data_IF_724551350431
#
_entry.id   IF_724551350431
#
_cell.length_a   1.000
_cell.length_b   1.000
_cell.length_c   1.000
_cell.angle_alpha   90.00
_cell.angle_beta   90.00
_cell.angle_gamma   90.00
#
_symmetry.space_group_name_H-M   'P 1'
#
loop_
_entity.id
_entity.type
_entity.pdbx_description
1 polymer ?
#
# COMPACT_ATOMS: atom_id res chain seq x y z
N UNK A 1 -16.48 -2.54 36.43
CA UNK A 1 -15.89 -3.42 35.15
C UNK A 1 -16.73 -3.39 34.09
N UNK A 2 -16.12 -2.31 33.07
CA UNK A 2 -17.36 -2.91 31.72
C UNK A 2 -16.54 -4.15 31.20
N UNK A 3 -17.69 -4.76 30.29
CA UNK A 3 -17.44 -5.81 29.37
C UNK A 3 -16.52 -5.67 28.78
N UNK A 4 -15.51 -6.30 28.06
CA UNK A 4 -14.79 -6.33 26.50
C UNK A 4 -15.60 -6.35 25.58
N UNK A 5 -15.61 -5.48 25.12
CA UNK A 5 -16.30 -5.30 23.59
C UNK A 5 -15.68 -5.63 22.87
N UNK A 6 -16.13 -7.14 21.98
CA UNK A 6 -15.24 -7.74 20.90
C UNK A 6 -15.10 -6.83 19.21
N UNK A 7 -14.68 -6.05 19.30
CA UNK A 7 -14.37 -5.58 17.86
C UNK A 7 -13.67 -5.06 17.31
N UNK A 8 -12.67 -6.75 17.15
CA UNK A 8 -11.69 -7.10 16.30
C UNK A 8 -11.58 -7.46 15.62
N UNK A 9 -13.14 -7.65 14.44
CA UNK A 9 -13.65 -9.03 13.91
C UNK A 9 -13.19 -8.94 12.31
N UNK A 10 -13.10 -7.49 12.08
CA UNK A 10 -13.04 -7.61 9.96
C UNK A 10 -11.17 -7.40 9.72
N UNK A 11 -10.16 -6.41 10.30
CA UNK A 11 -8.77 -6.64 9.94
C UNK A 11 -8.48 -8.06 10.61
N UNK A 12 -8.50 -7.84 11.85
CA UNK A 12 -7.75 -9.33 12.13
C UNK A 12 -7.85 -10.91 11.74
N UNK A 13 -9.48 -11.00 11.10
CA UNK A 13 -10.34 -12.06 10.79
C UNK A 13 -9.52 -12.14 9.38
N UNK A 14 -8.62 -11.56 8.53
CA UNK A 14 -8.10 -11.72 7.32
C UNK A 14 -6.68 -12.25 7.59
N UNK A 15 -5.76 -12.14 8.75
CA UNK A 15 -4.55 -12.27 8.81
C UNK A 15 -4.25 -13.74 9.55
N UNK A 16 -5.27 -14.21 10.37
CA UNK A 16 -5.24 -15.49 11.25
C UNK A 16 -6.03 -16.21 11.07
N UNK A 17 -6.60 -16.32 9.35
CA UNK A 17 -6.93 -17.71 8.05
C UNK A 17 -5.86 -18.55 7.83
N UNK A 18 -4.83 -17.98 7.40
CA UNK A 18 -3.84 -18.41 6.50
C UNK A 18 -3.07 -19.60 7.49
N UNK A 19 -3.31 -19.68 8.91
CA UNK A 19 -2.49 -20.94 9.68
C UNK A 19 -3.90 -22.12 9.97
N UNK A 20 -4.62 -22.40 9.82
CA UNK A 20 -5.16 -23.26 10.14
C UNK A 20 -5.96 -23.67 8.71
N UNK A 21 -5.71 -25.14 8.03
CA UNK A 21 -6.40 -25.99 6.61
C UNK A 21 -7.42 -26.74 8.02
N UNK A 22 -8.59 -26.81 7.25
CA UNK A 22 -9.71 -28.06 7.96
C UNK A 22 -10.91 -27.73 6.49
N UNK A 23 -10.47 -28.81 6.01
CA UNK A 23 -12.01 -29.85 5.35
C UNK A 23 -13.46 -29.03 5.07
N UNK A 24 -13.57 -28.78 3.69
CA UNK A 24 -14.71 -28.59 3.46
C UNK A 24 -16.06 -29.56 3.49
N UNK A 25 -17.16 -29.15 3.83
CA UNK A 25 -18.33 -29.40 4.20
C UNK A 25 -19.19 -29.09 2.99
N UNK A 26 -20.36 -29.59 2.07
CA UNK A 26 -21.02 -28.82 0.69
C UNK A 26 -21.80 -28.05 1.06
N UNK A 27 -22.10 -27.29 0.11
CA UNK A 27 -23.03 -26.07 0.24
C UNK A 27 -24.60 -26.35 -0.52
N UNK A 28 -25.54 -26.09 -0.63
CA UNK A 28 -27.00 -26.00 -1.26
C UNK A 28 -27.30 -24.80 -2.26
N UNK A 29 -27.31 -25.19 -3.18
CA UNK A 29 -27.64 -24.18 -3.97
C UNK A 29 -28.56 -22.95 -4.02
N UNK A 30 -28.02 -21.13 -4.25
CA UNK A 30 -29.80 -20.51 -3.76
C UNK A 30 -30.13 -20.48 -4.78
N UNK A 31 -31.42 -19.95 -4.43
CA UNK A 31 -32.87 -19.89 -5.07
C UNK A 31 -32.71 -18.06 -5.20
N UNK A 32 -33.41 -17.59 -6.82
CA UNK A 32 -33.61 -16.40 -7.30
C UNK A 32 -34.42 -15.72 -6.58
N UNK A 33 -34.20 -14.61 -5.88
CA UNK A 33 -35.51 -13.30 -6.18
C UNK A 33 -34.80 -12.17 -6.31
N UNK A 34 -36.28 -11.40 -7.32
CA UNK A 34 -35.99 -10.44 -8.16
C UNK A 34 -36.15 -8.80 -7.21
N UNK A 35 -35.27 -8.62 -7.33
CA UNK A 35 -35.01 -6.78 -7.18
C UNK A 35 -36.37 -6.21 -7.09
N UNK A 36 -36.49 -4.85 -6.45
CA UNK A 36 -37.51 -3.58 -6.68
C UNK A 36 -36.76 -2.71 -6.53
N UNK A 37 -36.98 -1.45 -7.92
CA UNK A 37 -36.06 -0.46 -8.19
C UNK A 37 -36.38 0.93 -6.77
N UNK A 38 -35.86 1.48 -6.09
CA UNK A 38 -35.91 2.37 -4.86
C UNK A 38 -35.53 3.84 -5.50
N UNK A 39 -36.13 5.06 -5.98
CA UNK A 39 -35.88 6.35 -6.56
C UNK A 39 -35.45 7.30 -5.82
N UNK A 40 -33.90 7.89 -6.30
CA UNK A 40 -33.51 9.28 -5.51
C UNK A 40 -34.34 10.59 -5.26
N UNK A 41 -34.09 11.54 -4.28
CA UNK A 41 -34.33 12.78 -4.20
C UNK A 41 -33.42 13.52 -4.66
N UNK A 42 -33.54 14.72 -5.32
CA UNK A 42 -32.53 15.66 -5.15
C UNK A 42 -32.76 17.03 -4.12
N UNK A 43 -31.48 17.53 -4.30
CA UNK A 43 -31.25 19.00 -3.49
C UNK A 43 -32.31 19.78 -2.48
N UNK A 44 -30.65 20.49 -1.96
CA UNK A 44 -30.91 21.53 -1.46
C UNK A 44 -29.86 22.40 -1.49
N UNK A 45 -30.31 23.78 -1.89
CA UNK A 45 -29.23 24.95 -2.19
C UNK A 45 -28.25 25.54 -1.14
N UNK A 46 -27.59 26.21 -1.46
CA UNK A 46 -26.65 26.99 -0.63
C UNK A 46 -26.75 27.85 0.69
N UNK A 47 -25.97 27.65 1.45
CA UNK A 47 -25.91 28.77 3.18
C UNK A 47 -24.77 29.99 2.70
N UNK A 48 -25.06 31.04 3.40
CA UNK A 48 -24.15 32.49 2.65
C UNK A 48 -23.41 32.87 3.91
N UNK A 49 -21.94 33.22 3.67
CA UNK A 49 -20.99 32.94 4.82
C UNK A 49 -20.90 33.95 6.08
N UNK A 50 -20.27 34.15 7.07
CA UNK A 50 -19.62 35.34 7.95
C UNK A 50 -18.68 35.51 8.33
N UNK A 51 -18.58 36.76 8.14
CA UNK A 51 -17.04 37.49 8.55
C UNK A 51 -16.74 37.53 9.80
N UNK A 52 -15.19 37.40 9.83
CA UNK A 52 -14.40 37.40 11.09
C UNK A 52 -13.74 38.57 11.91
N UNK A 53 -14.09 38.14 13.72
CA UNK A 53 -13.47 39.26 14.19
C UNK A 53 -12.10 39.25 14.96
N UNK A 54 -11.21 40.05 14.44
CA UNK A 54 -10.00 40.19 14.75
C UNK A 54 -9.98 40.72 16.05
N UNK A 55 -8.75 41.07 16.82
CA UNK A 55 -8.07 40.20 17.80
C UNK A 55 -7.61 40.89 19.26
N UNK A 56 -7.36 40.65 20.37
CA UNK A 56 -6.57 41.42 21.62
C UNK A 56 -5.46 40.32 21.57
N UNK A 57 -4.58 41.29 21.98
CA UNK A 57 -3.23 41.53 22.18
C UNK A 57 -2.84 40.83 23.80
N UNK A 58 -1.30 40.38 24.54
CA UNK A 58 -0.52 40.56 25.65
C UNK A 58 -0.74 39.55 26.44
N UNK A 59 0.16 39.00 26.70
CA UNK A 59 1.51 39.46 27.23
C UNK A 59 3.00 38.33 27.15
N UNK A 60 4.21 39.01 27.35
CA UNK A 60 4.98 37.83 27.95
C UNK A 60 5.55 38.16 29.35
N UNK A 61 6.11 37.35 29.78
CA UNK A 61 7.12 37.61 30.14
C UNK A 61 8.48 36.26 30.28
N UNK A 62 9.93 36.83 30.47
CA UNK A 62 11.10 36.61 30.91
C UNK A 62 11.47 34.80 30.46
N UNK A 63 12.73 34.74 29.74
CA UNK A 63 13.58 33.83 29.51
C UNK A 63 14.34 33.22 30.48
N UNK A 64 14.63 32.27 30.97
CA UNK A 64 15.72 31.77 31.62
C UNK A 64 17.01 31.31 30.85
N UNK A 65 18.32 31.40 31.35
CA UNK A 65 19.00 31.65 31.36
C UNK A 65 20.09 30.31 30.09
N UNK A 66 20.92 30.54 29.33
CA UNK A 66 22.14 30.37 27.98
C UNK A 66 22.77 29.41 29.02
N UNK A 67 22.76 27.97 28.52
CA UNK A 67 23.73 26.92 28.65
C UNK A 67 24.23 26.85 27.12
N UNK A 68 25.69 26.87 27.30
CA UNK A 68 26.80 26.19 26.66
C UNK A 68 26.14 25.26 25.23
N UNK A 69 26.68 25.77 23.76
CA UNK A 69 26.94 24.15 23.00
C UNK A 69 27.84 24.24 22.67
N UNK A 70 27.61 22.49 22.98
CA UNK A 70 28.51 21.43 22.50
C UNK A 70 28.81 20.98 21.21
N UNK A 71 29.65 21.30 20.55
CA UNK A 71 30.08 20.54 19.63
C UNK A 71 29.46 19.08 18.84
N UNK A 72 28.75 19.16 18.04
CA UNK A 72 28.48 17.70 17.86
C UNK A 72 29.15 16.93 16.52
N UNK A 73 30.49 16.99 16.36
CA UNK A 73 30.98 16.06 15.43
C UNK A 73 31.53 14.43 16.27
N UNK A 74 30.27 13.96 16.51
CA UNK A 74 30.15 12.33 16.51
C UNK A 74 29.56 11.93 14.96
N UNK A 75 30.61 11.30 14.44
CA UNK A 75 30.41 10.45 13.37
C UNK A 75 29.66 9.16 13.70
N UNK A 76 28.54 9.31 13.80
CA UNK A 76 27.85 7.67 14.12
C UNK A 76 27.84 6.69 12.53
N UNK A 77 29.07 6.14 13.30
CA UNK A 77 29.68 5.13 12.66
C UNK A 77 28.88 3.61 13.26
N UNK A 78 27.37 3.58 13.30
CA UNK A 78 26.76 2.29 13.46
C UNK A 78 26.56 1.45 12.13
N UNK A 79 27.44 0.16 12.28
CA UNK A 79 27.31 -1.38 11.93
C UNK A 79 25.56 -1.41 11.94
N UNK A 80 25.17 -1.68 10.47
CA UNK A 80 23.79 -2.05 10.72
C UNK A 80 23.68 -3.25 12.12
N UNK A 81 22.31 -3.93 12.41
CA UNK A 81 21.82 -4.57 12.71
C UNK A 81 22.38 -5.64 13.03
N UNK A 82 22.98 -6.58 13.58
CA UNK A 82 23.74 -7.99 12.64
C UNK A 82 22.87 -9.02 13.04
N UNK A 83 21.27 -8.83 12.73
CA UNK A 83 20.51 -9.91 12.65
C UNK A 83 19.58 -9.60 11.34
N UNK A 84 20.22 -9.35 10.02
CA UNK A 84 19.16 -9.46 8.87
C UNK A 84 19.15 -10.80 8.73
N UNK A 85 17.55 -11.15 7.69
CA UNK A 85 16.81 -12.80 7.31
C UNK A 85 17.77 -12.76 6.20
N UNK A 86 18.79 -13.75 6.44
CA UNK A 86 19.39 -14.48 5.22
C UNK A 86 18.58 -15.20 4.02
N UNK A 87 18.08 -13.90 2.77
CA UNK A 87 17.59 -14.10 1.38
C UNK A 87 17.71 -13.12 1.07
N UNK A 88 18.76 -12.02 0.91
CA UNK A 88 19.05 -11.09 -0.22
C UNK A 88 19.87 -12.26 -1.22
N UNK A 89 19.25 -11.83 -2.58
CA UNK A 89 20.20 -12.64 -3.56
C UNK A 89 20.91 -11.69 -3.77
N UNK A 90 21.99 -12.29 -4.07
CA UNK A 90 23.79 -11.74 -4.73
C UNK A 90 23.28 -10.04 -5.17
N UNK A 91 22.10 -9.72 -6.28
CA UNK A 91 21.62 -8.76 -6.81
C UNK A 91 20.68 -7.84 -6.07
N UNK A 92 20.19 -8.00 -4.64
CA UNK A 92 19.60 -7.61 -4.11
C UNK A 92 20.05 -6.31 -3.33
N UNK A 93 20.00 -4.75 -3.34
CA UNK A 93 20.43 -4.21 -2.25
C UNK A 93 19.37 -3.67 -1.68
N UNK A 94 19.83 -3.74 -0.32
CA UNK A 94 18.98 -2.23 0.67
C UNK A 94 19.12 -0.83 0.48
N UNK A 95 18.47 -0.34 0.84
CA UNK A 95 18.43 1.36 0.37
C UNK A 95 17.47 2.24 1.39
N UNK A 96 18.10 3.31 1.53
CA UNK A 96 17.51 4.42 2.30
C UNK A 96 17.26 5.55 1.38
N UNK A 97 15.88 5.60 1.20
CA UNK A 97 15.48 6.22 0.14
C UNK A 97 14.57 7.91 1.02
N UNK A 98 15.49 9.33 1.16
CA UNK A 98 14.46 10.29 1.52
C UNK A 98 13.40 10.90 1.20
N UNK A 99 12.37 10.77 2.30
CA UNK A 99 11.20 11.05 2.26
C UNK A 99 10.88 12.33 3.09
N UNK A 100 11.04 13.45 2.33
CA UNK A 100 10.27 14.59 3.51
C UNK A 100 11.59 15.03 4.46
N UNK A 101 10.93 14.57 6.10
CA UNK A 101 11.93 14.26 7.23
C UNK A 101 12.20 12.88 7.81
N UNK A 102 11.86 12.35 6.85
CA UNK A 102 12.34 10.75 7.39
C UNK A 102 12.74 10.09 5.78
N UNK A 103 13.17 8.63 6.43
CA UNK A 103 13.81 7.75 5.30
C UNK A 103 12.72 6.64 4.75
N UNK A 104 12.50 6.38 4.30
CA UNK A 104 12.05 4.69 3.38
C UNK A 104 13.10 4.21 3.31
N UNK A 105 12.68 2.66 3.96
CA UNK A 105 13.50 1.49 4.12
C UNK A 105 13.17 0.75 2.55
N UNK A 106 13.93 0.01 1.73
CA UNK A 106 13.37 -0.31 0.72
C UNK A 106 14.54 -1.37 0.24
N UNK A 107 13.90 -2.31 -0.69
CA UNK A 107 15.30 -2.92 -1.79
C UNK A 107 15.12 -3.09 -2.70
N UNK A 108 16.29 -2.70 -3.21
CA UNK A 108 16.28 -2.51 -4.93
C UNK A 108 17.11 -3.89 -5.33
N UNK A 109 16.12 -4.53 -6.40
CA UNK A 109 16.65 -5.42 -7.06
C UNK A 109 16.99 -5.19 -8.14
N UNK A 110 18.40 -5.21 -9.01
CA UNK A 110 18.68 -5.15 -10.32
C UNK A 110 18.91 -6.22 -10.90
N UNK A 111 18.31 -6.87 -12.49
CA UNK A 111 18.64 -7.63 -12.99
C UNK A 111 20.17 -7.69 -13.75
N UNK A 112 20.64 -8.30 -14.19
CA UNK A 112 21.99 -8.34 -15.06
C UNK A 112 21.73 -7.82 -16.27
N UNK A 113 22.47 -6.73 -17.06
CA UNK A 113 22.73 -5.85 -17.50
C UNK A 113 24.28 -5.77 -18.74
N UNK A 114 24.01 -5.46 -19.86
CA UNK A 114 24.97 -4.91 -20.31
C UNK A 114 25.53 -3.29 -19.88
N UNK A 115 26.82 -3.43 -19.51
CA UNK A 115 27.32 -2.31 -19.47
C UNK A 115 26.59 -0.56 -19.96
N UNK A 116 25.75 0.19 -19.17
CA UNK A 116 25.22 1.32 -19.96
C UNK A 116 23.97 0.70 -20.26
N UNK A 117 23.54 0.05 -20.13
CA UNK A 117 22.47 -0.23 -20.76
C UNK A 117 21.03 0.04 -19.71
N UNK A 118 20.42 0.65 -19.43
CA UNK A 118 19.35 1.04 -18.98
C UNK A 118 18.17 -0.10 -18.69
N UNK A 119 17.60 -0.59 -17.60
CA UNK A 119 16.55 -1.61 -17.79
C UNK A 119 15.16 -0.93 -17.32
N UNK A 120 13.94 -1.87 -17.72
CA UNK A 120 12.77 -1.03 -17.23
C UNK A 120 12.42 -1.72 -15.43
N UNK A 121 11.69 -0.70 -14.96
CA UNK A 121 11.71 -1.01 -13.26
C UNK A 121 10.29 -1.25 -12.89
N UNK A 122 9.79 -1.58 -12.04
CA UNK A 122 8.87 -1.03 -11.27
C UNK A 122 9.01 -1.20 -9.41
N UNK A 123 7.96 -0.08 -9.05
CA UNK A 123 7.87 -0.09 -7.85
C UNK A 123 6.65 -0.77 -7.10
N UNK A 124 7.42 -2.03 -6.18
CA UNK A 124 6.38 -2.68 -5.34
C UNK A 124 5.55 -2.09 -3.69
N UNK A 125 4.29 -1.84 -3.56
CA UNK A 125 4.02 -1.55 -2.57
C UNK A 125 2.96 -2.25 -2.20
N UNK A 126 3.40 -2.51 -0.89
CA UNK A 126 2.80 -3.69 0.08
C UNK A 126 1.48 -3.05 0.66
N UNK A 127 0.17 -4.20 0.94
CA UNK A 127 -0.91 -4.35 1.79
C UNK A 127 -0.56 -3.33 2.99
N UNK A 128 -1.71 -3.34 3.99
CA UNK A 128 -1.72 -2.70 5.34
C UNK A 128 -1.24 -3.70 6.25
N UNK A 129 -0.63 -3.20 7.40
CA UNK A 129 0.46 -3.91 8.16
C UNK A 129 1.43 -4.91 7.72
N UNK A 130 1.81 -5.05 6.62
CA UNK A 130 2.57 -5.98 6.00
C UNK A 130 4.03 -5.13 6.19
N UNK A 131 5.04 -5.64 5.10
CA UNK A 131 6.04 -5.27 4.72
C UNK A 131 6.60 -4.97 3.28
N UNK A 132 7.66 -5.21 2.75
CA UNK A 132 8.38 -4.60 1.44
C UNK A 132 8.06 -6.27 0.70
N UNK A 133 7.79 -7.09 1.41
CA UNK A 133 8.02 -8.88 1.53
C UNK A 133 6.83 -9.51 0.79
N UNK A 134 5.98 -9.18 1.44
CA UNK A 134 4.33 -9.44 1.55
C UNK A 134 4.47 -10.87 2.41
N UNK A 135 3.31 -11.11 2.47
CA UNK A 135 2.93 -12.44 3.18
C UNK A 135 3.19 -13.54 1.97
N UNK A 136 3.84 -14.69 2.58
CA UNK A 136 4.54 -15.91 1.77
C UNK A 136 5.92 -14.91 0.78
N UNK A 137 6.21 -14.23 0.95
CA UNK A 137 7.39 -13.55 0.52
C UNK A 137 6.80 -13.20 -0.95
N UNK A 138 5.55 -12.75 -1.20
CA UNK A 138 5.24 -12.75 -2.68
C UNK A 138 5.85 -11.76 -3.53
N UNK A 139 6.26 -10.52 -2.52
CA UNK A 139 6.72 -9.57 -3.51
C UNK A 139 8.35 -10.09 -3.87
N UNK A 140 9.10 -10.89 -2.85
CA UNK A 140 10.60 -11.18 -2.86
C UNK A 140 9.88 -12.08 -3.86
N UNK A 141 9.52 -12.98 -4.13
CA UNK A 141 9.43 -13.83 -5.26
C UNK A 141 9.36 -13.34 -6.90
N UNK A 142 8.20 -11.89 -6.68
CA UNK A 142 7.86 -11.50 -8.16
C UNK A 142 9.28 -10.52 -8.32
N UNK A 143 10.02 -10.08 -7.44
CA UNK A 143 11.14 -9.47 -7.68
C UNK A 143 12.02 -10.62 -8.06
N UNK A 144 12.36 -11.64 -7.91
CA UNK A 144 12.75 -12.67 -8.28
C UNK A 144 13.00 -13.06 -10.03
N UNK A 145 11.31 -13.03 -10.13
CA UNK A 145 10.84 -13.16 -11.63
C UNK A 145 10.73 -12.08 -12.84
N UNK A 146 10.68 -11.38 -11.99
CA UNK A 146 11.10 -10.11 -12.90
C UNK A 146 12.47 -9.90 -13.05
N UNK A 147 13.94 -9.80 -12.50
CA UNK A 147 15.13 -9.93 -12.38
C UNK A 147 15.36 -10.85 -13.40
N UNK A 148 14.89 -11.87 -13.36
CA UNK A 148 14.96 -12.94 -14.70
C UNK A 148 14.57 -12.51 -16.06
N UNK A 149 13.76 -11.71 -15.86
CA UNK A 149 12.73 -11.36 -17.08
C UNK A 149 13.33 -9.65 -17.58
N UNK A 150 15.04 -9.39 -17.05
CA UNK A 150 15.24 -8.11 -17.08
C UNK A 150 15.19 -7.17 -17.09
N UNK A 151 13.91 -6.63 -15.88
CA UNK A 151 12.77 -5.87 -15.12
C UNK A 151 13.33 -5.57 -13.58
N UNK A 152 14.00 -4.45 -13.30
CA UNK A 152 14.33 -3.94 -12.08
C UNK A 152 13.03 -4.08 -10.94
N UNK A 153 13.13 -4.36 -9.51
CA UNK A 153 12.30 -3.85 -8.64
C UNK A 153 12.66 -2.99 -7.28
N UNK A 154 12.04 -2.03 -6.99
CA UNK A 154 12.48 -1.85 -5.65
C UNK A 154 11.44 -2.00 -4.70
N UNK A 155 11.16 -2.77 -3.49
CA UNK A 155 9.94 -3.18 -2.66
C UNK A 155 10.35 -1.82 -1.74
N UNK A 156 9.53 -1.38 -0.62
CA UNK A 156 9.49 -0.32 0.24
C UNK A 156 8.67 -0.92 1.51
N UNK A 157 9.07 -0.35 2.71
CA UNK A 157 8.40 -0.85 3.94
C UNK A 157 7.67 0.95 3.84
N UNK A 158 6.51 1.24 4.32
CA UNK A 158 5.50 2.22 4.62
C UNK A 158 6.13 2.58 5.90
N UNK A 159 5.89 3.51 6.34
CA UNK A 159 6.11 4.75 7.79
C UNK A 159 5.46 3.06 9.03
N UNK A 160 5.89 2.95 9.77
CA UNK A 160 5.64 1.80 11.05
C UNK A 160 5.58 1.08 10.62
N UNK A 161 5.87 0.13 9.38
CA UNK A 161 6.00 -0.91 9.43
C UNK A 161 7.54 -1.63 8.99
N UNK A 162 7.81 -3.03 8.64
CA UNK A 162 8.35 -3.59 8.67
C UNK A 162 10.49 -3.22 9.07
N UNK A 163 10.94 -2.45 8.13
CA UNK A 163 12.27 -2.10 9.22
C UNK A 163 12.20 -0.72 9.11
N UNK A 164 11.05 0.02 9.01
CA UNK A 164 10.93 1.73 9.18
C UNK A 164 11.00 2.30 10.58
N UNK A 165 11.97 3.36 10.76
CA UNK A 165 11.91 3.70 11.68
C UNK A 165 11.53 4.50 12.62
N UNK A 166 10.03 4.45 11.82
CA UNK A 166 8.86 5.79 11.95
C UNK A 166 8.10 4.80 13.05
N UNK A 167 7.45 5.90 13.92
CA UNK A 167 6.77 4.62 14.76
C UNK A 167 4.99 3.88 14.04
N UNK A 168 4.74 3.33 14.69
CA UNK A 168 3.34 2.69 14.35
C UNK A 168 1.97 3.94 13.94
N UNK A 169 2.61 4.47 14.65
CA UNK A 169 1.25 5.90 14.96
C UNK A 169 1.38 7.22 13.80
N UNK A 170 2.54 6.84 12.96
CA UNK A 170 2.91 7.64 12.06
C UNK A 170 2.27 7.00 10.58
N UNK A 171 1.78 5.63 10.61
CA UNK A 171 0.98 5.21 9.37
C UNK A 171 -0.43 6.27 9.16
N UNK A 172 -0.41 6.78 8.12
CA UNK A 172 -1.23 7.43 7.44
C UNK A 172 -1.75 7.27 5.78
N UNK A 173 -2.54 7.65 5.19
CA UNK A 173 -2.76 7.85 3.71
C UNK A 173 -1.41 8.20 3.21
N UNK A 174 -1.91 9.92 3.45
CA UNK A 174 -0.85 10.95 2.73
C UNK A 174 0.53 10.28 2.78
N UNK A 175 1.07 10.39 3.60
CA UNK A 175 2.72 9.75 4.09
C UNK A 175 2.79 8.90 3.49
N UNK A 176 2.15 7.37 3.11
CA UNK A 176 2.07 6.33 2.49
C UNK A 176 2.33 6.90 1.09
N UNK A 177 1.40 7.85 0.42
CA UNK A 177 1.53 8.50 -0.74
C UNK A 177 2.74 9.13 -0.94
N UNK A 178 2.91 9.91 -0.03
CA UNK A 178 4.67 10.71 0.06
C UNK A 178 5.68 9.80 -0.02
N UNK A 179 5.73 8.55 0.49
CA UNK A 179 6.83 7.19 1.06
C UNK A 179 6.48 6.93 -0.72
N UNK A 180 5.70 6.64 -1.16
CA UNK A 180 5.38 5.50 -2.97
C UNK A 180 6.03 6.53 -4.12
N UNK A 181 5.66 7.86 -3.47
CA UNK A 181 6.01 9.30 -5.05
C UNK A 181 7.64 9.29 -4.44
N UNK A 182 8.44 9.34 -3.18
CA UNK A 182 9.86 9.58 -3.42
C UNK A 182 10.92 8.61 -3.65
N UNK A 183 9.60 7.10 -3.56
CA UNK A 183 10.42 5.97 -4.27
C UNK A 183 10.22 5.71 -5.62
N UNK A 184 9.52 6.63 -6.45
CA UNK A 184 9.24 6.12 -7.66
C UNK A 184 10.40 6.94 -8.10
N UNK A 185 10.46 8.47 -7.61
CA UNK A 185 11.74 9.37 -7.68
C UNK A 185 13.22 9.00 -7.75
N UNK A 186 13.34 8.22 -6.78
CA UNK A 186 14.21 7.46 -6.17
C UNK A 186 14.32 6.42 -7.59
N UNK A 187 13.65 5.49 -8.19
CA UNK A 187 13.88 4.86 -8.59
C UNK A 187 14.05 5.10 -10.64
N UNK A 188 13.63 6.29 -10.42
CA UNK A 188 13.76 7.32 -11.53
C UNK A 188 15.23 7.90 -12.09
N UNK A 189 15.84 8.17 -10.73
CA UNK A 189 16.62 8.97 -10.55
C UNK A 189 17.70 8.08 -10.71
N UNK A 190 17.74 6.70 -10.58
CA UNK A 190 18.66 5.59 -11.21
C UNK A 190 19.50 5.66 -11.96
N UNK A 191 20.85 5.57 -12.38
CA UNK A 191 21.34 5.05 -14.16
C UNK A 191 20.82 4.58 -14.64
N UNK A 192 21.09 2.92 -13.96
CA UNK A 192 20.23 1.97 -14.51
C UNK A 192 18.88 1.91 -15.07
N UNK A 193 18.49 2.72 -14.64
CA UNK A 193 16.56 2.71 -14.78
C UNK A 193 16.88 3.53 -15.84
N UNK A 194 15.83 2.93 -16.80
CA UNK A 194 14.85 3.22 -17.67
C UNK A 194 13.74 4.12 -17.30
N UNK A 195 13.51 5.13 -16.96
CA UNK A 195 12.78 6.44 -16.51
C UNK A 195 11.39 6.51 -16.99
N UNK A 196 11.15 6.15 -18.54
CA UNK A 196 10.54 6.09 -19.56
C UNK A 196 9.62 4.87 -19.00
N UNK A 197 10.28 3.67 -18.55
CA UNK A 197 9.61 2.02 -18.40
C UNK A 197 9.55 1.85 -16.74
N UNK A 198 9.00 2.78 -15.84
CA UNK A 198 8.91 2.34 -14.40
C UNK A 198 7.14 2.30 -14.59
N UNK A 199 6.99 1.22 -13.93
CA UNK A 199 5.55 1.04 -13.72
C UNK A 199 5.45 1.14 -11.85
N UNK A 200 3.86 0.83 -11.76
CA UNK A 200 3.99 0.86 -10.25
C UNK A 200 3.09 -0.34 -9.67
N UNK A 201 3.12 -1.32 -8.80
CA UNK A 201 2.04 -2.82 -8.94
C UNK A 201 2.24 -2.19 -7.30
N UNK A 202 1.06 -3.02 -7.17
CA UNK A 202 0.35 -2.43 -5.27
C UNK A 202 -0.30 -3.52 -4.79
N UNK A 203 -0.11 -4.05 -3.80
CA UNK A 203 -1.06 -5.32 -3.01
C UNK A 203 -2.25 -4.85 -2.18
N UNK A 204 -3.31 -4.87 -1.90
CA UNK A 204 -4.53 -4.49 -1.03
C UNK A 204 -4.49 -2.68 -1.39
N UNK A 205 -4.45 -2.32 0.40
CA UNK A 205 -4.03 -0.55 0.57
C UNK A 205 -3.17 -0.57 -0.72
N UNK A 206 -1.97 -1.09 -0.70
CA UNK A 206 -0.77 -0.41 -1.93
C UNK A 206 -1.10 -0.66 -3.19
N UNK A 207 -2.43 -1.13 -3.56
CA UNK A 207 -3.02 -0.96 -4.36
C UNK A 207 -4.00 0.46 -4.76
N UNK A 208 -4.21 0.58 -3.54
CA UNK A 208 -5.21 2.33 -3.48
C UNK A 208 -3.99 2.85 -3.50
N UNK A 209 -2.52 3.34 -2.90
CA UNK A 209 -2.13 4.09 -2.99
C UNK A 209 -1.13 4.01 -4.27
N UNK A 210 -1.00 3.10 -5.03
CA UNK A 210 -0.43 2.49 -6.53
C UNK A 210 -1.21 3.87 -7.45
N UNK A 211 -2.64 3.53 -7.53
CA UNK A 211 -3.83 4.10 -8.28
C UNK A 211 -3.58 5.58 -7.95
N UNK A 212 -3.46 6.62 -6.44
CA UNK A 212 -3.26 7.34 -6.20
C UNK A 212 -1.74 8.21 -7.41
N UNK A 213 -0.84 7.33 -6.83
CA UNK A 213 0.22 7.69 -7.90
C UNK A 213 0.38 7.88 -8.60
N UNK A 214 -0.31 6.64 -8.94
CA UNK A 214 -0.14 6.31 -10.76
C UNK A 214 -1.10 7.56 -11.29
N UNK A 215 -1.98 8.20 -10.51
CA UNK A 215 -2.95 9.39 -11.50
C UNK A 215 -2.52 10.38 -11.06
N UNK A 216 -1.54 10.43 -10.14
CA UNK A 216 -1.11 11.84 -9.60
C UNK A 216 -0.33 12.11 -10.57
N UNK A 217 0.81 11.01 -10.47
CA UNK A 217 2.32 11.45 -10.81
C UNK A 217 2.38 11.16 -12.48
N UNK A 218 3.11 11.84 -13.35
CA UNK A 218 3.07 11.56 -14.55
C UNK A 218 4.44 10.90 -15.15
N UNK A 219 4.16 9.97 -16.02
CA UNK A 219 5.33 9.11 -16.38
C UNK A 219 5.01 7.58 -16.19
N UNK A 220 3.78 7.28 -14.84
CA UNK A 220 3.87 5.86 -14.86
C UNK A 220 3.51 4.76 -16.07
N UNK A 221 4.45 4.02 -16.52
CA UNK A 221 4.27 3.59 -17.88
C UNK A 221 3.10 2.50 -17.62
N UNK A 222 3.07 2.05 -16.79
CA UNK A 222 2.32 1.04 -16.51
C UNK A 222 1.77 0.95 -15.26
N UNK A 223 0.10 0.40 -14.55
CA UNK A 223 -0.22 0.18 -13.27
C UNK A 223 -0.54 -1.33 -13.23
N UNK A 224 -0.46 -1.92 -12.17
CA UNK A 224 -0.72 -2.98 -11.43
C UNK A 224 -1.05 -3.39 -10.47
N UNK A 225 -2.42 -3.81 -9.95
CA UNK A 225 -3.43 -3.84 -8.51
C UNK A 225 -3.80 -5.48 -8.47
N UNK A 226 -2.99 -5.94 -7.59
CA UNK A 226 -3.23 -7.39 -6.89
C UNK A 226 -4.33 -7.14 -5.80
N UNK A 227 -5.56 -7.73 -6.04
CA UNK A 227 -6.36 -7.46 -4.97
C UNK A 227 -6.63 -6.45 -4.44
N UNK A 228 -6.29 -5.03 -4.90
CA UNK A 228 -6.25 -3.69 -4.46
C UNK A 228 -7.10 -2.86 -3.99
N UNK A 229 -7.43 -2.29 -2.95
CA UNK A 229 -8.30 -1.26 -2.38
C UNK A 229 -8.73 -0.08 -3.02
N UNK A 230 -8.87 -0.13 -4.55
CA UNK A 230 -8.94 0.90 -4.94
C UNK A 230 -10.20 1.19 -5.53
N UNK A 231 -10.57 2.41 -4.36
CA UNK A 231 -11.85 2.73 -4.20
C UNK A 231 -11.95 4.06 -3.68
N UNK A 232 -13.21 4.68 -3.68
CA UNK A 232 -12.65 6.26 -2.83
C UNK A 232 -13.06 5.75 -1.17
N UNK A 233 -12.69 6.49 0.06
CA UNK A 233 -12.63 5.91 1.18
C UNK A 233 -13.90 5.87 1.94
N UNK A 234 -14.01 5.17 2.71
CA UNK A 234 -15.23 5.37 3.78
C UNK A 234 -14.57 4.92 4.95
N UNK A 235 -15.52 5.00 6.04
CA UNK A 235 -15.17 4.58 7.19
C UNK A 235 -15.39 2.95 7.23
N UNK A 236 -14.04 1.85 6.89
CA UNK A 236 -13.66 0.57 6.79
C UNK A 236 -14.04 -0.24 8.27
N UNK A 237 -13.93 0.22 9.38
CA UNK A 237 -14.21 -0.24 10.41
C UNK A 237 -14.62 1.00 11.37
N UNK A 238 -15.86 0.98 11.57
CA UNK A 238 -16.30 2.35 12.58
C UNK A 238 -16.38 1.81 14.09
N UNK A 239 -16.00 0.73 14.46
CA UNK A 239 -16.13 0.58 15.45
C UNK A 239 -14.05 0.65 16.57
N UNK A 240 -13.42 0.17 15.18
CA UNK A 240 -12.39 0.56 15.19
C UNK A 240 -11.64 2.01 15.41
N UNK A 241 -12.64 2.89 14.66
CA UNK A 241 -12.48 4.19 14.37
C UNK A 241 -12.73 4.84 15.91
N UNK A 242 -14.06 4.68 16.09
CA UNK A 242 -14.58 5.54 17.49
C UNK A 242 -13.61 4.80 18.78
N UNK A 243 -13.42 3.42 19.02
CA UNK A 243 -11.93 3.37 19.60
C UNK A 243 -10.14 4.02 19.59
N UNK A 244 -10.33 4.41 18.57
CA UNK A 244 -9.04 5.70 18.28
C UNK A 244 -9.27 6.69 18.84
N UNK A 245 -10.32 7.52 18.03
CA UNK A 245 -10.99 8.63 18.92
C UNK A 245 -11.13 8.68 20.42
N UNK A 246 -12.15 7.48 21.11
CA UNK A 246 -11.58 7.92 22.62
C UNK A 246 -10.13 7.42 22.79
N UNK A 247 -9.39 6.51 22.64
CA UNK A 247 -8.11 5.67 23.30
C UNK A 247 -6.83 6.47 22.76
N UNK A 248 -7.18 7.09 21.57
CA UNK A 248 -6.27 7.69 20.06
C UNK A 248 -5.49 6.56 19.47
N UNK A 249 -5.77 5.36 19.47
CA UNK A 249 -5.42 4.06 18.74
C UNK A 249 -5.78 2.83 19.22
N UNK A 250 -6.11 2.15 17.92
CA UNK A 250 -6.50 0.60 18.04
C UNK A 250 -5.40 -0.32 18.18
N UNK A 251 -5.19 -1.36 19.65
CA UNK A 251 -4.09 -1.61 19.70
C UNK A 251 -4.48 -3.21 19.07
N UNK A 252 -3.74 -3.63 17.62
CA UNK A 252 -3.71 -4.69 16.63
C UNK A 252 -2.28 -6.12 17.44
N UNK A 253 -2.98 -6.90 18.01
CA UNK A 253 -2.06 -8.26 18.96
C UNK A 253 -1.60 -8.88 17.56
N UNK A 254 -0.39 -9.26 17.04
CA UNK A 254 0.43 -9.91 16.19
C UNK A 254 1.22 -11.15 17.14
N UNK A 255 0.85 -11.14 18.32
CA UNK A 255 0.77 -12.56 19.13
C UNK A 255 2.70 -12.27 19.56
N UNK A 256 3.55 -11.73 18.81
CA UNK A 256 5.05 -11.35 18.99
C UNK A 256 5.20 -9.69 19.25
N UNK A 257 4.37 -8.76 18.70
CA UNK A 257 4.38 -7.81 19.09
C UNK A 257 2.72 -7.09 18.55
N UNK A 258 2.57 -6.13 19.16
CA UNK A 258 1.35 -5.07 19.31
C UNK A 258 1.58 -4.05 18.72
N UNK A 259 0.78 -3.90 17.49
CA UNK A 259 1.08 -2.65 16.28
C UNK A 259 -0.10 -1.78 16.86
N UNK A 260 -0.31 -0.48 16.65
CA UNK A 260 -1.19 0.43 17.34
C UNK A 260 -1.12 1.72 16.04
N UNK A 261 -2.56 1.13 15.53
CA UNK A 261 -3.10 2.10 14.59
C UNK A 261 -4.09 3.00 14.98
N UNK A 262 -3.42 4.42 14.52
CA UNK A 262 -4.04 5.80 14.97
C UNK A 262 -4.53 5.97 14.30
N UNK A 263 -5.59 7.35 15.28
CA UNK A 263 -6.56 8.11 14.84
C UNK A 263 -6.32 8.29 13.33
N UNK A 264 -5.02 8.87 12.67
CA UNK A 264 -5.09 9.63 11.55
C UNK A 264 -4.67 8.81 10.46
N UNK A 265 -4.22 7.48 10.39
CA UNK A 265 -4.94 6.30 9.63
C UNK A 265 -6.61 6.19 9.19
N UNK A 266 -7.45 6.27 10.33
CA UNK A 266 -8.72 5.96 10.22
C UNK A 266 -9.33 7.52 9.01
N UNK A 267 -9.26 8.05 10.18
CA UNK A 267 -9.51 9.94 9.25
C UNK A 267 -8.96 9.65 7.41
N UNK A 268 -7.83 9.93 7.64
CA UNK A 268 -6.91 9.69 6.40
C UNK A 268 -7.46 8.67 5.38
N UNK A 269 -7.40 7.59 5.55
CA UNK A 269 -8.38 6.35 4.70
C UNK A 269 -10.13 7.10 4.71
N UNK A 270 -10.56 7.39 5.31
CA UNK A 270 -11.91 8.14 4.81
C UNK A 270 -11.91 8.74 4.13
N UNK A 271 -10.82 9.94 3.36
CA UNK A 271 -11.38 11.13 3.00
C UNK A 271 -9.81 10.76 1.61
N UNK A 272 -9.16 9.63 1.43
CA UNK A 272 -9.12 8.68 0.59
C UNK A 272 -9.66 8.70 -0.85
N UNK A 273 -9.42 9.36 -1.55
CA UNK A 273 -9.85 8.88 -3.54
C UNK A 273 -9.41 8.23 -4.29
N UNK A 274 -8.77 7.21 -4.22
CA UNK A 274 -7.58 6.43 -5.06
C UNK A 274 -8.27 5.97 -6.39
N UNK A 275 -9.68 5.69 -6.12
CA UNK A 275 -10.49 5.52 -7.86
C UNK A 275 -10.74 7.07 -8.63
N UNK A 276 -10.92 7.83 -7.94
CA UNK A 276 -10.82 9.32 -8.59
C UNK A 276 -9.38 9.51 -9.11
N UNK A 277 -8.49 9.49 -8.14
CA UNK A 277 -7.38 9.45 -8.85
C UNK A 277 -6.88 9.25 -9.93
N UNK A 278 -6.98 7.87 -9.81
CA UNK A 278 -6.52 7.24 -10.78
C UNK A 278 -7.02 7.12 -12.76
N UNK A 279 -8.69 7.94 -11.96
CA UNK A 279 -9.93 8.13 -13.38
C UNK A 279 -9.22 8.62 -14.61
N UNK A 280 -8.26 9.79 -14.53
CA UNK A 280 -7.55 9.77 -15.85
C UNK A 280 -6.51 9.37 -16.77
N UNK A 281 -6.25 8.31 -15.66
CA UNK A 281 -5.11 7.45 -16.17
C UNK A 281 -5.71 6.66 -17.71
N UNK A 282 -4.49 7.22 -18.68
CA UNK A 282 -4.60 6.34 -19.94
C UNK A 282 -3.49 5.39 -20.44
N UNK A 283 -2.35 5.04 -19.11
CA UNK A 283 -1.56 4.26 -19.82
C UNK A 283 -2.53 2.48 -19.38
N UNK A 284 -1.26 1.35 -20.05
CA UNK A 284 -1.96 -0.17 -19.42
C UNK A 284 -2.11 -0.16 -17.88
N UNK A 285 -3.23 -1.03 -17.58
CA UNK A 285 -3.76 -1.35 -16.31
C UNK A 285 -3.82 -2.98 -16.67
N UNK A 286 -3.34 -3.67 -14.99
CA UNK A 286 -3.80 -5.44 -14.77
C UNK A 286 -4.10 -5.31 -13.79
N UNK A 287 -5.52 -5.74 -13.05
CA UNK A 287 -5.96 -6.50 -12.15
C UNK A 287 -5.97 -7.82 -12.06
N UNK A 288 -5.33 -8.27 -10.80
CA UNK A 288 -4.92 -9.49 -10.58
C UNK A 288 -6.01 -9.61 -9.18
N UNK A 289 -6.55 -10.92 -9.61
CA UNK A 289 -7.61 -10.96 -7.88
C UNK A 289 -7.92 -12.33 -7.72
N UNK A 290 -7.77 -12.80 -6.19
CA UNK A 290 -8.52 -14.14 -5.81
C UNK A 290 -9.92 -14.14 -5.77
N UNK A 291 -10.33 -15.65 -6.60
CA UNK A 291 -11.73 -15.86 -6.85
C UNK A 291 -12.32 -16.01 -5.06
N UNK A 292 -11.69 -16.49 -4.36
CA UNK A 292 -11.65 -16.54 -2.80
C UNK A 292 -11.43 -15.39 -1.79
N UNK A 293 -11.17 -14.33 -2.50
CA UNK A 293 -10.58 -13.28 -1.67
C UNK A 293 -11.75 -12.79 -0.64
N UNK A 294 -12.11 -12.92 0.67
CA UNK A 294 -12.98 -12.23 1.41
C UNK A 294 -12.68 -10.99 2.34
N UNK A 295 -11.28 -10.17 1.79
CA UNK A 295 -11.19 -8.96 2.22
C UNK A 295 -11.60 -7.74 1.44
N UNK A 296 -10.94 -8.12 0.19
CA UNK A 296 -11.52 -6.96 -0.90
C UNK A 296 -12.42 -7.74 -1.63
N UNK A 297 -13.63 -7.13 -1.97
CA UNK A 297 -14.82 -7.67 -2.96
C UNK A 297 -14.20 -7.46 -4.30
N UNK A 298 -13.83 -9.48 -4.90
CA UNK A 298 -13.39 -9.24 -6.23
C UNK A 298 -14.06 -8.14 -7.73
N UNK A 299 -15.33 -7.54 -7.25
CA UNK A 299 -15.96 -6.59 -7.74
C UNK A 299 -15.15 -4.91 -7.61
N UNK A 300 -14.13 -5.18 -7.18
CA UNK A 300 -13.85 -3.69 -6.90
C UNK A 300 -12.67 -3.63 -8.24
N UNK A 301 -12.34 -4.73 -8.34
CA UNK A 301 -10.92 -4.18 -9.75
C UNK A 301 -11.78 -4.41 -10.95
N UNK A 302 -13.27 -4.79 -10.96
CA UNK A 302 -14.27 -4.74 -12.17
C UNK A 302 -14.07 -3.26 -12.27
N UNK A 303 -14.86 -2.18 -11.19
CA UNK A 303 -15.62 -0.82 -11.12
C UNK A 303 -14.04 -0.18 -11.47
N UNK A 304 -12.74 -0.25 -10.86
CA UNK A 304 -11.61 0.77 -11.08
C UNK A 304 -11.61 0.20 -12.68
N UNK A 305 -11.77 -1.12 -13.17
CA UNK A 305 -10.86 -1.06 -14.30
C UNK A 305 -12.31 -0.51 -15.75
N UNK A 306 -13.64 -0.22 -15.10
CA UNK A 306 -14.33 0.05 -15.85
C UNK A 306 -13.86 1.64 -15.57
N UNK A 307 -13.58 2.45 -14.73
CA UNK A 307 -13.54 3.98 -14.48
C UNK A 307 -12.48 4.40 -14.94
N UNK A 308 -11.11 4.01 -14.89
CA UNK A 308 -9.79 3.91 -15.48
C UNK A 308 -10.06 4.29 -17.33
N UNK A 309 -9.98 5.87 -17.44
CA UNK A 309 -9.59 6.06 -18.42
C UNK A 309 -8.95 5.07 -19.71
N UNK A 310 -7.70 3.78 -19.40
CA UNK A 310 -7.28 3.45 -20.01
C UNK A 310 -8.11 2.61 -21.30
N UNK A 311 -7.77 1.97 -22.50
CA UNK A 311 -8.24 1.38 -23.18
C UNK A 311 -7.74 -0.11 -23.15
N UNK A 312 -6.25 -0.29 -22.78
CA UNK A 312 -5.84 -1.29 -22.30
C UNK A 312 -5.55 -2.16 -21.06
N UNK A 313 -6.72 -2.39 -20.61
CA UNK A 313 -7.47 -2.89 -19.24
C UNK A 313 -7.16 -4.53 -19.60
N UNK A 314 -6.64 -5.48 -18.37
CA UNK A 314 -6.52 -6.36 -18.31
C UNK A 314 -7.41 -6.76 -16.71
N UNK A 315 -8.36 -7.98 -16.91
CA UNK A 315 -8.70 -8.35 -15.44
C UNK A 315 -7.94 -10.07 -15.53
N UNK A 316 -7.46 -10.48 -14.49
CA UNK A 316 -6.96 -11.88 -14.19
C UNK A 316 -7.64 -11.89 -12.90
N UNK A 317 -8.66 -13.15 -12.85
CA UNK A 317 -8.79 -14.17 -11.54
C UNK A 317 -8.37 -15.68 -11.18
N UNK A 318 -7.41 -14.95 -10.38
CA UNK A 318 -6.76 -16.49 -9.91
C UNK A 318 -7.64 -17.39 -9.33
N UNK A 319 -8.29 -18.48 -9.61
CA UNK A 319 -9.06 -19.35 -8.72
C UNK A 319 -8.86 -19.86 -7.81
N UNK A 320 -9.76 -20.01 -6.94
CA UNK A 320 -9.52 -20.64 -5.50
C UNK A 320 -8.62 -19.79 -4.68
N UNK A 321 -7.63 -18.79 -5.10
CA UNK A 321 -6.76 -17.66 -4.51
C UNK A 321 -7.70 -16.78 -3.34
N UNK A 322 -6.66 -16.82 -2.32
CA UNK A 322 -7.22 -15.36 -1.33
C UNK A 322 -6.75 -14.21 -1.47
N UNK A 323 -6.85 -13.64 -0.71
CA UNK A 323 -6.55 -11.93 -0.82
C UNK A 323 -5.05 -11.89 -1.29
N UNK A 324 -4.13 -12.29 -0.40
CA UNK A 324 -2.60 -12.65 -0.75
C UNK A 324 -1.70 -13.30 -1.52
N UNK A 325 -3.11 -13.96 -2.29
CA UNK A 325 -2.26 -15.28 -3.38
C UNK A 325 -1.53 -16.45 -2.77
N UNK A 326 -2.12 -16.73 -0.97
CA UNK A 326 -0.88 -17.43 -0.01
C UNK A 326 -1.54 -18.66 -0.13
N UNK A 327 -2.87 -18.74 -0.31
CA UNK A 327 -3.70 -20.38 -0.19
C UNK A 327 -3.07 -21.31 -0.57
N UNK A 328 -2.02 -21.69 -1.52
CA UNK A 328 -1.32 -22.56 -1.82
C UNK A 328 0.16 -21.98 -2.88
N UNK A 329 1.13 -22.64 -3.19
CA UNK A 329 2.27 -22.25 -4.03
C UNK A 329 1.44 -21.94 -5.08
N UNK A 330 0.83 -22.63 -6.17
CA UNK A 330 0.42 -22.61 -7.48
C UNK A 330 -0.52 -21.26 -7.58
N UNK A 331 -1.29 -20.92 -6.65
CA UNK A 331 -2.08 -19.66 -7.18
C UNK A 331 -0.80 -18.87 -6.69
N UNK A 332 -0.30 -18.85 -5.34
CA UNK A 332 1.38 -17.23 -5.61
C UNK A 332 2.14 -17.65 -7.32
N UNK A 333 2.21 -18.85 -7.87
CA UNK A 333 3.12 -19.04 -9.30
C UNK A 333 2.16 -18.38 -9.70
N UNK A 334 1.18 -18.49 -10.40
CA UNK A 334 0.09 -18.06 -11.65
C UNK A 334 -0.07 -16.24 -11.43
N UNK A 335 -0.37 -15.49 -10.13
CA UNK A 335 -0.15 -14.25 -10.12
C UNK A 335 1.12 -13.79 -10.35
N UNK A 336 2.24 -14.30 -10.06
CA UNK A 336 3.29 -14.12 -10.15
C UNK A 336 3.89 -14.36 -11.62
N UNK A 337 3.61 -15.43 -11.93
CA UNK A 337 3.66 -15.34 -14.12
C UNK A 337 2.60 -14.58 -14.57
N UNK A 338 1.61 -14.70 -14.40
CA UNK A 338 0.54 -13.57 -15.08
C UNK A 338 1.04 -11.90 -14.97
N UNK A 339 1.56 -11.87 -13.82
CA UNK A 339 2.32 -10.13 -13.54
C UNK A 339 3.24 -10.09 -14.79
N UNK A 340 4.19 -10.69 -14.16
CA UNK A 340 5.58 -10.62 -14.49
C UNK A 340 5.79 -10.54 -16.53
N UNK A 341 4.72 -11.10 -17.14
CA UNK A 341 4.46 -11.89 -18.71
C UNK A 341 4.61 -10.67 -18.91
N UNK A 342 2.93 -9.66 -18.06
CA UNK A 342 2.32 -8.81 -18.87
C UNK A 342 2.87 -7.48 -18.62
N UNK A 343 4.02 -7.53 -17.79
CA UNK A 343 4.41 -6.16 -17.18
C UNK A 343 5.92 -6.37 -18.72
N UNK A 344 6.28 -7.37 -18.73
CA UNK A 344 7.36 -7.83 -20.19
C UNK A 344 7.01 -7.11 -21.41
N UNK A 345 5.26 -7.87 -21.52
CA UNK A 345 5.17 -7.18 -22.86
C UNK A 345 4.57 -6.17 -22.80
N UNK A 346 4.74 -4.95 -22.21
CA UNK A 346 4.57 -3.58 -21.95
C UNK A 346 5.63 -2.61 -21.26
N UNK A 347 6.86 -3.16 -20.84
CA UNK A 347 8.11 -2.56 -20.73
C UNK A 347 9.02 -2.73 -21.71
N UNK A 348 8.92 -4.02 -22.01
CA UNK A 348 9.94 -4.64 -22.87
C UNK A 348 11.06 -4.61 -24.01
#
# INVERSE_FOLDING_TARGET
MKPARTAIAVLAGALLLAACGSAATPRPAPASTTAPSASVPSAVGPAAPVDPAGPAASDDPAGPPSEQAGDPSGEASGDPPADLPAAFSDDETMVWIPAGDHRVPGTLALPSAAPGQQVPAVLLLHGDLSSRDENGQMFARLAAALAARGIASLRIDFAGTGDSEEPDLALDYPDMVADATASLDYLRADEAIDRARVAVLGLSRGGGIGATVTGTEPGVAAFVSWSGAVYNGYDEDPDGHETAREDGYVPLDFGDRTFKLGLNWFDTIEQSHPLDDISGYTGPVLAVVGSDDQVVDPQVSTIFLDTVASTDTTLHVVDGADHGFTADEAVGDEAIGVTTDWLVARLG
#
